data_IF_271698237681
#
_entry.id   IF_271698237681
#
_cell.length_a   1.000
_cell.length_b   1.000
_cell.length_c   1.000
_cell.angle_alpha   90.00
_cell.angle_beta   90.00
_cell.angle_gamma   90.00
#
_symmetry.space_group_name_H-M   'P 1'
#
loop_
_entity.id
_entity.type
_entity.pdbx_description
1 polymer ?
#
# COMPACT_ATOMS: atom_id res chain seq x y z
N UNK A 1 29.27 24.79 -41.81
CA UNK A 1 28.08 25.01 -40.69
C UNK A 1 26.78 23.36 -40.79
N UNK A 2 27.27 22.40 -40.24
CA UNK A 2 26.00 21.81 -40.19
C UNK A 2 25.98 20.70 -38.58
N UNK A 3 27.10 20.74 -37.75
CA UNK A 3 27.08 19.97 -36.65
C UNK A 3 25.43 20.32 -35.89
N UNK A 4 25.33 21.82 -35.74
CA UNK A 4 24.26 22.46 -35.06
C UNK A 4 22.75 21.89 -35.84
N UNK A 5 22.73 21.56 -36.91
CA UNK A 5 21.44 21.09 -36.91
C UNK A 5 21.06 19.59 -36.93
N UNK A 6 22.09 18.51 -36.71
CA UNK A 6 21.96 17.09 -36.62
C UNK A 6 21.89 17.22 -34.95
N UNK A 7 22.33 18.52 -34.27
CA UNK A 7 22.19 18.28 -32.62
C UNK A 7 20.35 19.02 -31.86
N UNK A 8 20.08 19.79 -33.20
CA UNK A 8 18.64 20.11 -32.69
C UNK A 8 17.56 19.00 -33.57
N UNK A 9 17.58 17.94 -34.47
CA UNK A 9 16.71 16.98 -34.87
C UNK A 9 16.80 15.90 -33.68
N UNK A 10 18.06 15.48 -33.23
CA UNK A 10 17.76 13.92 -32.18
C UNK A 10 16.95 14.48 -31.12
N UNK A 11 16.98 16.00 -30.20
CA UNK A 11 15.50 15.78 -29.11
C UNK A 11 14.30 15.88 -29.72
N UNK A 12 14.47 15.68 -31.23
CA UNK A 12 12.67 16.17 -31.89
C UNK A 12 12.54 14.74 -32.29
N UNK A 13 13.31 13.67 -32.37
CA UNK A 13 12.93 12.14 -33.27
C UNK A 13 13.08 11.58 -32.00
N UNK A 14 13.95 11.98 -30.80
CA UNK A 14 13.24 11.05 -29.31
C UNK A 14 12.28 11.52 -28.46
N UNK A 15 11.45 12.40 -29.03
CA UNK A 15 10.14 12.91 -28.79
C UNK A 15 9.24 12.15 -28.93
N UNK A 16 9.15 11.01 -29.11
CA UNK A 16 8.87 9.69 -30.08
C UNK A 16 7.93 9.63 -28.17
N UNK A 17 6.85 9.74 -28.09
CA UNK A 17 5.86 9.65 -26.27
C UNK A 17 6.42 8.94 -25.97
N UNK A 18 7.22 9.82 -24.72
CA UNK A 18 7.60 9.26 -23.46
C UNK A 18 6.34 8.69 -22.81
N UNK A 19 5.52 7.56 -22.88
CA UNK A 19 4.49 7.24 -22.03
C UNK A 19 5.12 7.26 -20.96
N UNK A 20 4.73 8.18 -19.76
CA UNK A 20 5.11 8.11 -18.58
C UNK A 20 3.96 6.89 -18.55
N UNK A 21 4.35 5.80 -18.11
CA UNK A 21 3.88 4.51 -17.31
C UNK A 21 3.22 4.89 -16.09
N UNK A 22 1.77 5.14 -15.86
CA UNK A 22 1.14 5.61 -14.91
C UNK A 22 1.23 4.73 -14.20
N UNK A 23 2.23 4.64 -12.86
CA UNK A 23 2.01 3.80 -11.68
C UNK A 23 1.22 3.46 -11.22
N UNK A 24 -0.20 2.52 -11.89
CA UNK A 24 -1.35 2.31 -11.23
C UNK A 24 -1.08 1.13 -9.71
N UNK A 25 -0.99 1.66 -8.68
CA UNK A 25 -1.03 0.51 -7.72
C UNK A 25 -2.05 -0.31 -7.61
N UNK A 26 -2.26 -1.66 -7.95
CA UNK A 26 -2.60 -2.98 -7.64
C UNK A 26 -2.87 -3.68 -6.66
N UNK A 27 -3.88 -4.01 -5.78
CA UNK A 27 -4.16 -4.94 -5.14
C UNK A 27 -5.18 -5.83 -5.80
N UNK A 28 -5.11 -7.26 -5.01
CA UNK A 28 -4.89 -8.54 -4.29
C UNK A 28 -5.43 -8.12 -2.79
N UNK A 29 -5.79 -9.17 -2.52
CA UNK A 29 -6.51 -8.81 -1.08
C UNK A 29 -6.40 -10.67 -0.52
N UNK A 30 -5.89 -10.75 0.80
CA UNK A 30 -5.87 -12.11 1.31
C UNK A 30 -6.30 -12.39 2.84
N UNK A 31 -7.35 -13.23 2.20
CA UNK A 31 -8.64 -13.36 3.14
C UNK A 31 -8.40 -14.71 4.38
N UNK A 32 -6.91 -14.85 4.45
CA UNK A 32 -5.97 -15.91 5.19
C UNK A 32 -5.59 -14.99 6.46
N UNK A 33 -5.95 -14.78 7.81
CA UNK A 33 -5.41 -13.80 8.86
C UNK A 33 -4.09 -14.48 9.19
N UNK A 34 -3.05 -13.32 8.80
CA UNK A 34 -1.39 -13.39 9.34
C UNK A 34 -1.16 -12.37 10.13
N UNK A 35 0.00 -12.81 11.10
CA UNK A 35 0.77 -11.41 11.98
C UNK A 35 1.10 -10.23 10.61
N UNK A 36 1.46 -9.24 11.21
CA UNK A 36 2.19 -8.35 10.62
C UNK A 36 3.60 -8.41 10.26
N UNK A 37 4.05 -8.95 10.57
CA UNK A 37 5.65 -9.91 10.22
C UNK A 37 4.82 -10.92 9.07
N UNK A 38 4.22 -11.80 9.27
CA UNK A 38 3.46 -12.67 7.82
C UNK A 38 3.46 -12.12 6.78
N UNK A 39 2.68 -11.20 7.37
CA UNK A 39 2.31 -10.43 5.79
C UNK A 39 2.86 -9.45 5.41
N UNK A 40 3.71 -8.93 5.77
CA UNK A 40 5.35 -8.20 5.16
C UNK A 40 5.67 -9.47 4.29
N UNK A 41 5.88 -10.48 4.65
CA UNK A 41 6.46 -11.80 4.35
C UNK A 41 5.74 -12.26 3.14
N UNK A 42 3.79 -12.40 3.03
CA UNK A 42 3.63 -12.46 1.58
C UNK A 42 3.72 -11.79 0.76
N UNK A 43 3.50 -10.77 1.10
CA UNK A 43 3.52 -9.87 -0.21
C UNK A 43 4.75 -9.36 -0.84
N UNK A 44 5.89 -9.58 -0.09
CA UNK A 44 7.12 -9.41 -0.45
C UNK A 44 7.71 -11.17 -1.50
N UNK A 45 6.76 -12.27 -1.30
CA UNK A 45 7.20 -13.42 -1.87
C UNK A 45 6.51 -13.07 -2.99
N UNK A 46 5.19 -12.78 -3.20
CA UNK A 46 4.03 -11.78 -4.36
C UNK A 46 4.82 -11.21 -5.59
N UNK A 47 6.17 -10.79 -5.39
CA UNK A 47 6.88 -9.76 -5.96
C UNK A 47 6.51 -8.41 -5.35
N UNK A 48 5.57 -7.77 -4.43
CA UNK A 48 4.98 -6.71 -3.89
C UNK A 48 5.24 -6.21 -2.42
N UNK A 49 4.79 -5.43 -2.21
CA UNK A 49 4.87 -5.18 -0.39
C UNK A 49 3.35 -5.21 0.55
N UNK A 50 3.32 -4.84 1.48
CA UNK A 50 2.10 -4.08 2.44
C UNK A 50 1.46 -2.98 1.81
N UNK A 51 0.48 -2.86 1.58
CA UNK A 51 0.07 -1.82 0.83
C UNK A 51 -0.27 -0.51 1.31
N UNK A 52 0.70 0.15 0.58
CA UNK A 52 0.74 1.99 1.78
C UNK A 52 -0.55 2.84 0.81
N UNK A 53 -1.44 3.18 1.60
CA UNK A 53 -2.52 3.99 1.09
C UNK A 53 -1.93 5.30 0.63
N UNK A 54 -1.76 5.81 -0.65
CA UNK A 54 -1.28 6.98 -1.03
C UNK A 54 -1.94 7.82 -1.43
N UNK A 55 -3.11 8.17 -1.66
CA UNK A 55 -4.47 8.92 -1.64
C UNK A 55 -6.01 8.30 -0.93
N UNK A 56 -7.01 9.33 -1.27
CA UNK A 56 -8.10 8.83 -1.05
C UNK A 56 -8.57 8.34 -2.24
N UNK A 57 -8.70 8.29 -3.35
CA UNK A 57 -8.69 7.06 -4.57
C UNK A 57 -7.85 5.82 -4.33
N UNK A 58 -6.50 5.66 -4.08
CA UNK A 58 -6.08 4.25 -3.68
C UNK A 58 -6.72 3.41 -2.28
N UNK A 59 -7.47 4.61 -1.29
CA UNK A 59 -8.15 4.16 0.04
C UNK A 59 -9.94 3.59 -0.61
N UNK A 60 -10.30 4.63 -1.36
CA UNK A 60 -11.07 3.74 -2.18
C UNK A 60 -11.55 2.67 -2.96
N UNK A 61 -10.25 2.34 -3.90
CA UNK A 61 -9.55 0.97 -4.25
C UNK A 61 -9.72 0.03 -3.16
N UNK A 62 -8.77 0.44 -2.03
CA UNK A 62 -9.00 -1.16 -1.04
C UNK A 62 -10.27 -0.97 -0.23
N UNK A 63 -10.86 -0.18 -0.43
CA UNK A 63 -12.02 -0.60 0.09
C UNK A 63 -13.38 -1.02 -0.64
N UNK A 64 -13.32 -0.92 -2.26
CA UNK A 64 -13.71 -1.61 -3.43
C UNK A 64 -13.62 -3.08 -3.47
N UNK A 65 -12.11 -3.23 -2.99
CA UNK A 65 -11.55 -4.34 -2.96
C UNK A 65 -12.02 -5.34 -1.82
N UNK A 66 -12.08 -5.07 -0.78
CA UNK A 66 -12.56 -5.37 0.63
C UNK A 66 -13.94 -5.70 0.34
N UNK A 67 -15.09 -4.96 -0.55
CA UNK A 67 -16.35 -5.41 -0.56
C UNK A 67 -16.80 -6.65 -1.34
N UNK A 68 -15.90 -6.67 -2.29
CA UNK A 68 -15.73 -7.58 -3.25
C UNK A 68 -15.01 -8.60 -2.77
N UNK A 69 -14.17 -8.96 -1.66
CA UNK A 69 -13.62 -9.86 -1.03
C UNK A 69 -14.69 -10.94 -0.45
N UNK A 70 -14.82 -11.83 -0.47
CA UNK A 70 -15.42 -12.99 0.44
C UNK A 70 -15.04 -12.65 1.90
N UNK A 71 -15.60 -13.49 3.13
CA UNK A 71 -15.52 -13.36 4.21
C UNK A 71 -14.31 -13.47 4.90
N UNK A 72 -13.53 -13.13 6.22
CA UNK A 72 -12.18 -13.39 6.71
C UNK A 72 -12.72 -14.97 7.19
N UNK A 73 -11.56 -15.57 6.56
CA UNK A 73 -11.89 -17.27 7.15
C UNK A 73 -11.00 -17.02 8.34
N UNK A 74 -11.90 -17.69 9.70
CA UNK A 74 -11.47 -17.92 10.47
C UNK A 74 -10.89 -16.30 11.63
N UNK A 75 -11.23 -15.53 11.44
CA UNK A 75 -10.66 -14.43 12.32
C UNK A 75 -10.50 -14.44 13.82
N UNK A 76 -9.21 -13.71 13.98
CA UNK A 76 -8.66 -13.72 15.47
C UNK A 76 -9.23 -13.04 16.43
N UNK A 77 -10.26 -13.10 17.46
CA UNK A 77 -11.10 -12.26 18.39
C UNK A 77 -12.08 -11.80 17.96
N UNK A 78 -12.42 -12.80 16.83
CA UNK A 78 -13.52 -12.09 16.00
C UNK A 78 -13.32 -11.11 15.14
N UNK A 79 -12.72 -10.12 14.94
CA UNK A 79 -11.85 -9.73 14.32
C UNK A 79 -11.82 -9.49 12.59
N UNK A 80 -13.11 -9.78 11.73
CA UNK A 80 -13.81 -9.90 10.71
C UNK A 80 -13.79 -8.74 10.13
N UNK A 81 -13.31 -7.47 10.11
CA UNK A 81 -13.62 -6.40 9.62
C UNK A 81 -12.09 -5.29 9.42
N UNK A 82 -11.08 -5.85 9.43
CA UNK A 82 -9.69 -5.40 9.71
C UNK A 82 -8.80 -6.26 9.08
N UNK A 83 -8.23 -5.16 8.37
CA UNK A 83 -7.10 -5.50 7.12
C UNK A 83 -5.66 -4.87 7.77
N UNK A 84 -4.67 -5.47 7.57
CA UNK A 84 -2.87 -4.96 7.91
C UNK A 84 -2.83 -4.19 6.47
N UNK A 85 -2.28 -3.05 6.87
CA UNK A 85 -1.59 -2.47 5.22
C UNK A 85 -0.45 -1.62 5.80
N UNK A 86 0.51 -0.96 4.93
CA UNK A 86 2.18 -1.21 5.02
C UNK A 86 2.30 0.28 5.90
N UNK A 87 1.65 0.42 7.33
CA UNK A 87 2.11 1.38 8.17
C UNK A 87 2.13 0.97 9.52
N UNK A 88 3.42 1.37 10.18
CA UNK A 88 4.01 1.03 11.41
C UNK A 88 4.42 2.15 12.24
N UNK A 89 4.19 1.87 13.46
CA UNK A 89 4.58 2.81 14.83
C UNK A 89 5.83 2.65 15.19
N UNK A 90 6.71 3.28 14.98
CA UNK A 90 8.37 3.49 15.32
C UNK A 90 8.54 4.75 16.41
N UNK A 91 9.70 4.38 16.70
CA UNK A 91 10.33 5.83 17.20
C UNK A 91 10.77 7.10 16.65
N UNK A 92 10.12 7.16 15.37
CA UNK A 92 10.17 8.31 14.60
C UNK A 92 8.37 8.93 14.60
N UNK A 93 7.60 8.38 15.40
CA UNK A 93 6.08 8.00 15.07
C UNK A 93 6.14 7.01 13.83
N UNK A 94 4.60 7.30 12.93
CA UNK A 94 4.13 5.97 11.60
C UNK A 94 4.92 6.85 10.64
N UNK A 95 5.71 5.35 10.42
CA UNK A 95 6.30 5.32 9.09
C UNK A 95 5.60 4.24 8.67
N UNK A 96 5.58 4.51 6.77
CA UNK A 96 5.38 3.08 5.99
C UNK A 96 6.13 2.12 6.45
N UNK A 97 5.94 0.92 5.55
CA UNK A 97 7.32 -0.73 5.47
C UNK A 97 7.81 -0.31 4.70
N UNK A 98 8.16 0.85 4.36
CA UNK A 98 10.18 1.39 3.52
C UNK A 98 10.13 2.64 4.34
N UNK A 99 10.17 2.94 5.11
CA UNK A 99 10.47 3.83 6.19
C UNK A 99 10.27 5.48 6.14
N UNK A 100 9.53 5.56 4.73
CA UNK A 100 8.89 7.44 4.75
C UNK A 100 7.81 7.45 5.48
N UNK A 101 7.87 8.52 5.65
CA UNK A 101 6.29 9.01 6.44
C UNK A 101 5.14 8.96 4.92
N UNK A 102 3.89 8.51 6.00
CA UNK A 102 3.00 8.02 5.09
C UNK A 102 2.32 9.35 4.53
N UNK A 103 1.99 9.29 3.27
CA UNK A 103 1.78 10.52 2.43
C UNK A 103 0.27 10.71 2.41
N UNK A 104 -0.70 9.96 3.11
CA UNK A 104 -2.11 10.04 3.03
C UNK A 104 -2.18 9.27 4.95
N UNK A 105 -3.03 10.01 5.04
CA UNK A 105 -3.49 9.02 6.64
C UNK A 105 -5.26 9.77 6.80
N UNK A 106 -6.28 8.83 7.24
CA UNK A 106 -7.32 9.17 7.53
C UNK A 106 -8.22 8.20 8.83
N UNK A 107 -7.54 8.29 9.82
CA UNK A 107 -7.90 7.35 10.74
C UNK A 107 -9.14 7.58 11.76
N UNK A 108 -9.96 6.56 11.65
CA UNK A 108 -11.17 6.65 11.95
C UNK A 108 -11.12 7.53 13.35
N UNK A 109 -12.33 7.78 13.94
CA UNK A 109 -12.46 9.06 15.17
C UNK A 109 -12.92 8.00 16.30
N UNK A 110 -12.90 6.74 16.38
CA UNK A 110 -13.30 5.78 17.23
C UNK A 110 -11.38 5.07 17.47
N UNK A 111 -10.61 4.82 16.24
CA UNK A 111 -9.77 4.36 16.78
C UNK A 111 -8.36 4.91 17.64
N UNK A 112 -9.38 6.05 18.28
CA UNK A 112 -8.28 6.76 19.07
C UNK A 112 -8.59 6.34 20.64
N UNK A 113 -8.32 5.01 20.91
CA UNK A 113 -8.75 4.64 22.85
C UNK A 113 -7.62 4.47 23.31
N UNK A 114 -6.53 5.91 23.91
CA UNK A 114 -5.41 5.01 24.54
C UNK A 114 -4.24 4.75 23.88
N UNK A 115 -3.42 6.16 23.23
CA UNK A 115 -2.22 5.76 23.33
C UNK A 115 -1.48 4.73 23.13
N UNK A 116 -1.90 3.47 22.16
CA UNK A 116 -1.29 2.39 22.28
C UNK A 116 -1.54 1.54 20.88
N UNK A 117 -1.41 1.95 19.49
CA UNK A 117 -1.63 1.00 18.69
C UNK A 117 -1.84 -0.59 18.74
N UNK A 118 -3.00 -1.44 18.98
CA UNK A 118 -2.71 -2.58 19.94
C UNK A 118 -1.42 -3.61 18.96
N UNK A 119 -0.51 -3.53 19.68
CA UNK A 119 0.82 -4.54 19.48
C UNK A 119 0.65 -6.01 20.41
N UNK A 120 -0.56 -6.30 20.52
CA UNK A 120 -0.76 -7.51 20.36
C UNK A 120 -0.61 -8.57 19.37
N UNK A 121 0.05 -10.08 19.58
CA UNK A 121 -0.06 -11.19 18.29
C UNK A 121 -1.21 -11.25 17.72
N UNK A 122 -2.16 -10.08 17.58
CA UNK A 122 -3.32 -10.84 16.62
C UNK A 122 -2.94 -11.31 15.16
N UNK A 123 -3.22 -11.81 14.54
CA UNK A 123 -3.52 -11.96 13.36
C UNK A 123 -5.03 -11.33 12.20
N UNK A 124 -4.63 -10.65 11.10
CA UNK A 124 -5.33 -10.32 10.36
C UNK A 124 -5.41 -10.20 8.53
N UNK A 125 -6.34 -10.25 8.18
CA UNK A 125 -5.95 -10.16 6.41
C UNK A 125 -5.64 -9.11 6.06
N UNK A 126 -4.68 -8.83 4.65
CA UNK A 126 -3.61 -8.60 4.47
C UNK A 126 -3.95 -7.71 2.81
N UNK A 127 -4.07 -6.78 2.85
CA UNK A 127 -3.69 -5.44 1.75
C UNK A 127 -2.04 -6.25 0.66
N UNK A 128 -2.12 -6.25 -0.08
CA UNK A 128 -0.87 -6.18 -0.65
C UNK A 128 -1.16 -5.14 -1.99
#
# INVERSE_FOLDING_TARGET
MMKLIYLMLLPVVLAKSYERKEFVQKFTFHRIPATFDEAKRICKQEGGNLAVVTSREAENEMLALWKRSGPVVNPSHGLNAQAFIGIELTSKGWQTTFGDRPPYLNWSLNWWEGDNPIALPFKSVVVC
#
